data_IF_699117711738
#
_entry.id   IF_699117711738
#
_cell.length_a   1.000
_cell.length_b   1.000
_cell.length_c   1.000
_cell.angle_alpha   90.00
_cell.angle_beta   90.00
_cell.angle_gamma   90.00
#
_symmetry.space_group_name_H-M   'P 1'
#
loop_
_entity.id
_entity.type
_entity.pdbx_description
1 polymer ?
#
# COMPACT_ATOMS: atom_id res chain seq x y z
N UNK A 1 -8.83 -9.82 -32.84
CA UNK A 1 -7.38 -10.25 -33.05
C UNK A 1 -6.72 -8.50 -32.96
N UNK A 2 -5.58 -7.98 -32.33
CA UNK A 2 -5.70 -6.81 -32.38
C UNK A 2 -4.43 -6.66 -32.80
N UNK A 3 -3.79 -7.14 -33.64
CA UNK A 3 -2.71 -7.60 -34.63
C UNK A 3 -2.21 -6.47 -35.52
N UNK A 4 -3.91 -6.35 -35.97
CA UNK A 4 -4.27 -4.93 -36.94
C UNK A 4 -3.71 -3.86 -36.44
N UNK A 5 -3.92 -3.00 -35.26
CA UNK A 5 -3.52 -2.30 -34.63
C UNK A 5 -2.14 -2.22 -33.89
N UNK A 6 -1.19 -2.98 -34.06
CA UNK A 6 -0.03 -3.04 -33.41
C UNK A 6 0.38 -3.03 -34.33
N UNK A 7 1.79 -1.84 -34.22
CA UNK A 7 2.52 -1.68 -35.42
C UNK A 7 3.99 -2.55 -35.10
N UNK A 8 4.24 -2.75 -33.76
CA UNK A 8 5.48 -3.46 -32.94
C UNK A 8 5.21 -3.22 -31.47
N UNK A 9 6.32 -4.31 -30.99
CA UNK A 9 6.18 -4.36 -29.25
C UNK A 9 7.41 -3.30 -28.88
N UNK A 10 7.19 -2.17 -28.28
CA UNK A 10 8.33 -1.31 -28.19
C UNK A 10 8.83 -1.84 -26.74
N UNK A 11 8.17 -2.18 -25.01
CA UNK A 11 8.84 -3.04 -23.94
C UNK A 11 7.99 -3.88 -23.98
N UNK A 12 9.01 -5.01 -23.48
CA UNK A 12 10.28 -4.96 -23.63
C UNK A 12 11.38 -5.19 -25.10
N UNK A 13 10.11 -5.35 -26.05
CA UNK A 13 10.96 -5.21 -27.12
C UNK A 13 11.53 -6.71 -27.53
N UNK A 14 11.40 -6.97 -28.97
CA UNK A 14 11.33 -8.26 -29.45
C UNK A 14 12.38 -9.08 -29.17
N UNK A 15 13.57 -8.65 -28.97
CA UNK A 15 15.20 -9.20 -28.58
C UNK A 15 14.90 -9.65 -26.97
N UNK A 16 14.08 -9.80 -26.38
CA UNK A 16 13.78 -10.63 -24.82
C UNK A 16 12.49 -11.90 -25.55
N UNK A 17 13.37 -12.71 -25.39
CA UNK A 17 13.02 -13.97 -25.72
C UNK A 17 13.04 -15.55 -25.10
N UNK A 18 14.23 -15.14 -23.93
CA UNK A 18 14.05 -16.40 -22.82
C UNK A 18 13.11 -15.85 -21.80
N UNK A 19 12.89 -16.86 -20.96
CA UNK A 19 12.93 -16.71 -19.46
C UNK A 19 13.31 -15.74 -18.60
N UNK A 20 15.41 -15.85 -18.99
CA UNK A 20 16.08 -15.41 -18.34
C UNK A 20 16.27 -14.10 -18.64
N UNK A 21 16.10 -13.76 -19.87
CA UNK A 21 15.76 -12.35 -20.52
C UNK A 21 14.83 -11.36 -19.97
N UNK A 22 13.87 -11.94 -19.81
CA UNK A 22 12.27 -11.08 -19.51
C UNK A 22 12.59 -10.97 -17.59
N UNK A 23 12.85 -12.24 -17.42
CA UNK A 23 13.56 -12.48 -15.84
C UNK A 23 14.29 -10.84 -15.63
N UNK A 24 15.50 -10.41 -16.23
CA UNK A 24 16.30 -9.30 -15.82
C UNK A 24 15.45 -8.59 -16.22
N UNK A 25 14.71 -8.12 -17.35
CA UNK A 25 13.81 -7.05 -17.82
C UNK A 25 12.95 -6.56 -16.25
N UNK A 26 12.33 -7.68 -15.57
CA UNK A 26 11.50 -7.62 -14.57
C UNK A 26 12.17 -6.52 -13.66
N UNK A 27 13.12 -7.26 -13.55
CA UNK A 27 14.07 -7.13 -12.06
C UNK A 27 14.41 -5.23 -12.78
N UNK A 28 14.77 -5.48 -13.48
CA UNK A 28 15.25 -3.34 -13.82
C UNK A 28 13.63 -2.64 -13.90
N UNK A 29 12.77 -3.17 -14.17
CA UNK A 29 11.49 -2.49 -14.40
C UNK A 29 10.30 -2.30 -13.86
N UNK A 30 10.48 -3.08 -12.54
CA UNK A 30 9.79 -3.83 -11.39
C UNK A 30 9.76 -2.61 -10.28
N UNK A 31 8.80 -1.31 -10.58
CA UNK A 31 8.87 0.06 -9.56
C UNK A 31 7.46 0.00 -9.77
N UNK A 32 7.10 0.48 -8.65
CA UNK A 32 5.55 0.94 -8.11
C UNK A 32 5.41 2.20 -7.22
N UNK A 33 4.14 2.80 -7.39
CA UNK A 33 4.17 4.22 -6.05
C UNK A 33 3.49 4.00 -4.71
N UNK A 34 3.08 2.80 -4.48
CA UNK A 34 2.13 2.21 -3.48
C UNK A 34 3.25 1.36 -2.32
N UNK A 35 4.00 2.25 -2.01
CA UNK A 35 5.10 1.77 -0.83
C UNK A 35 3.60 1.98 0.24
N UNK A 36 3.18 0.81 1.03
CA UNK A 36 2.89 0.75 2.10
C UNK A 36 3.31 -0.26 3.18
N UNK A 37 2.59 -0.37 4.59
CA UNK A 37 2.77 -1.29 5.41
C UNK A 37 3.52 -1.07 6.08
N UNK A 38 4.33 0.04 6.03
CA UNK A 38 5.53 0.32 7.06
C UNK A 38 5.08 0.83 8.92
N UNK A 39 4.15 0.87 9.01
CA UNK A 39 3.29 1.50 10.43
C UNK A 39 2.23 0.05 10.78
N UNK A 40 2.19 -0.84 10.33
CA UNK A 40 1.27 -1.98 10.68
C UNK A 40 0.00 -2.04 11.65
N UNK A 41 -1.50 -1.68 11.46
CA UNK A 41 -2.03 -2.08 12.47
C UNK A 41 -2.11 -3.38 12.91
N UNK A 42 -2.44 -3.18 14.31
CA UNK A 42 -2.47 -4.75 14.83
C UNK A 42 -2.81 -4.60 16.25
N UNK A 43 -2.90 -5.61 16.81
CA UNK A 43 -2.99 -5.79 18.34
C UNK A 43 -2.08 -5.11 19.18
N UNK A 44 -2.25 -3.50 19.16
CA UNK A 44 -0.73 -3.56 19.94
C UNK A 44 -0.02 -3.74 21.28
N UNK A 45 -0.93 -5.12 21.79
CA UNK A 45 -0.53 -5.60 23.07
C UNK A 45 0.16 -6.72 22.76
N UNK A 46 -0.46 -7.50 21.82
CA UNK A 46 0.45 -8.83 21.54
C UNK A 46 0.87 -9.12 20.31
N UNK A 47 0.39 -8.42 19.65
CA UNK A 47 1.66 -8.41 18.00
C UNK A 47 2.86 -7.61 18.01
N UNK A 48 4.10 -8.30 18.64
CA UNK A 48 5.15 -7.55 18.48
C UNK A 48 5.52 -6.69 17.39
N UNK A 49 5.10 -7.21 16.09
CA UNK A 49 4.55 -6.12 14.45
C UNK A 49 4.11 -4.88 14.39
N UNK A 50 2.67 -4.61 15.68
CA UNK A 50 2.33 -3.74 15.29
C UNK A 50 2.62 -2.17 16.11
N UNK A 51 2.70 -1.56 15.05
CA UNK A 51 2.67 -0.05 15.17
C UNK A 51 1.62 0.73 16.01
N UNK A 52 0.62 0.74 15.16
CA UNK A 52 -1.01 1.52 15.64
C UNK A 52 -1.83 0.30 15.91
N UNK A 53 -2.63 0.87 17.03
CA UNK A 53 -4.16 0.01 17.02
C UNK A 53 -5.18 0.46 16.41
N UNK A 54 -6.53 -0.63 15.93
CA UNK A 54 -7.58 -0.40 15.10
C UNK A 54 -8.11 1.28 14.87
N UNK A 55 -7.55 2.20 15.65
CA UNK A 55 -8.17 3.49 15.81
C UNK A 55 -6.78 4.85 15.56
N UNK A 56 -5.51 4.11 14.89
CA UNK A 56 -4.62 4.50 14.63
C UNK A 56 -3.68 5.16 15.49
N UNK A 57 -3.82 4.93 17.00
CA UNK A 57 -3.10 5.50 17.60
C UNK A 57 -1.45 4.52 17.97
N UNK A 58 -0.44 5.39 18.03
CA UNK A 58 1.12 4.55 18.39
C UNK A 58 1.34 4.05 19.66
N UNK A 59 1.98 3.20 19.42
CA UNK A 59 2.04 2.24 20.55
C UNK A 59 3.18 2.78 21.94
N UNK A 60 2.40 2.96 22.78
CA UNK A 60 3.69 3.61 24.05
C UNK A 60 3.67 4.86 23.65
N UNK A 61 2.76 5.28 22.76
CA UNK A 61 3.12 7.07 22.29
C UNK A 61 0.87 7.68 23.25
N UNK A 62 1.10 8.95 23.61
CA UNK A 62 0.17 9.35 23.85
C UNK A 62 -0.03 10.45 22.80
N UNK A 63 -1.37 11.19 22.36
CA UNK A 63 -1.81 11.83 21.02
C UNK A 63 -1.10 11.90 19.80
N UNK A 64 -0.96 10.53 19.77
CA UNK A 64 -0.36 10.83 18.33
C UNK A 64 -1.14 9.15 17.76
N UNK A 65 -1.20 9.83 16.08
CA UNK A 65 -1.88 8.72 15.60
C UNK A 65 -1.13 8.65 13.94
N UNK A 66 -1.71 7.68 13.45
CA UNK A 66 -1.10 7.65 11.88
C UNK A 66 -2.50 7.36 11.28
N UNK A 67 -2.68 8.31 9.86
CA UNK A 67 -3.41 7.94 9.42
C UNK A 67 -3.39 7.97 7.92
N UNK A 68 -2.66 6.90 7.27
CA UNK A 68 -1.97 6.87 5.72
C UNK A 68 -2.30 5.31 5.56
N UNK A 69 -1.69 4.93 3.89
CA UNK A 69 -1.79 3.77 3.85
C UNK A 69 -0.47 3.02 4.27
N UNK A 70 0.69 3.43 5.15
CA UNK A 70 1.77 2.83 6.01
C UNK A 70 0.79 2.08 6.88
N UNK A 71 -0.76 2.39 7.40
CA UNK A 71 -1.07 1.18 8.25
C UNK A 71 -1.54 0.39 7.85
N UNK A 72 -1.72 -0.33 6.64
CA UNK A 72 -2.23 -1.54 6.59
C UNK A 72 -1.46 -2.09 6.30
N UNK A 73 -1.83 -3.86 6.88
CA UNK A 73 -0.62 -4.92 7.06
C UNK A 73 -0.61 -5.88 5.86
N UNK A 74 -1.03 -5.02 5.08
CA UNK A 74 -1.04 -6.08 3.12
C UNK A 74 -1.48 -4.83 2.41
N UNK A 75 -0.97 -4.74 1.46
CA UNK A 75 -1.81 -4.42 -0.18
C UNK A 75 -2.98 -4.00 0.35
N UNK A 76 -3.64 -2.76 0.27
CA UNK A 76 -5.37 -2.91 0.21
C UNK A 76 -6.32 -3.10 -1.04
N UNK A 77 -4.72 -3.30 -2.11
CA UNK A 77 -5.39 -3.50 -3.59
C UNK A 77 -4.35 -2.92 -5.02
N UNK A 78 -4.76 -2.96 -6.01
CA UNK A 78 -4.19 -2.42 -7.16
C UNK A 78 -4.40 -0.69 -6.98
N UNK A 79 -5.40 -0.33 -6.61
CA UNK A 79 -5.78 1.11 -6.57
C UNK A 79 -6.16 1.38 -5.30
N UNK A 80 -4.82 1.62 -4.75
CA UNK A 80 -5.29 1.87 -3.15
C UNK A 80 -6.17 3.12 -2.49
N UNK A 81 -6.45 3.69 -3.19
CA UNK A 81 -6.64 5.83 -3.40
C UNK A 81 -8.02 5.39 -2.09
N UNK A 82 -9.09 4.88 -2.82
CA UNK A 82 -10.50 4.91 -2.43
C UNK A 82 -9.88 4.18 -0.64
N UNK A 83 -9.83 2.94 -0.57
CA UNK A 83 -9.77 2.30 0.76
C UNK A 83 -8.66 3.18 1.39
N UNK A 84 -7.68 3.72 1.44
CA UNK A 84 -6.81 4.71 2.13
C UNK A 84 -7.51 5.68 2.55
N UNK A 85 -8.42 6.44 1.73
CA UNK A 85 -9.00 7.80 2.19
C UNK A 85 -10.24 7.46 3.06
N UNK A 86 -11.16 6.44 2.47
CA UNK A 86 -11.81 5.60 3.71
C UNK A 86 -11.82 5.34 5.26
N UNK A 87 -10.57 5.12 4.92
CA UNK A 87 -9.84 4.19 6.33
C UNK A 87 -9.85 5.86 7.26
N UNK A 88 -8.61 6.87 6.61
CA UNK A 88 -8.56 8.10 7.07
C UNK A 88 -9.75 9.10 7.60
N UNK A 89 -10.77 8.85 6.85
CA UNK A 89 -12.10 9.34 7.50
C UNK A 89 -12.71 9.11 8.72
N UNK A 90 -12.19 7.41 8.50
CA UNK A 90 -13.07 6.46 9.93
C UNK A 90 -11.92 7.18 11.38
N UNK A 91 -10.68 7.50 10.58
CA UNK A 91 -10.16 7.50 12.15
C UNK A 91 -10.24 9.26 12.66
N UNK A 92 -10.77 9.47 11.13
CA UNK A 92 -10.95 11.34 11.47
C UNK A 92 -11.93 11.39 12.33
N UNK A 93 -13.03 10.52 11.98
CA UNK A 93 -14.30 10.47 12.75
C UNK A 93 -14.21 10.10 14.42
N UNK A 94 -12.93 9.23 14.88
CA UNK A 94 -12.77 8.61 15.97
C UNK A 94 -11.99 9.39 17.20
N UNK A 95 -11.10 10.83 16.04
CA UNK A 95 -10.83 11.93 16.67
C UNK A 95 -11.73 12.75 17.36
N UNK A 96 -12.51 12.99 16.11
CA UNK A 96 -14.19 13.91 16.14
C UNK A 96 -14.36 13.82 17.75
N UNK A 97 -14.93 12.61 17.33
CA UNK A 97 -16.06 11.85 18.60
C UNK A 97 -15.03 11.73 19.68
N UNK A 98 -13.81 11.95 20.28
CA UNK A 98 -13.31 11.76 21.37
C UNK A 98 -13.07 12.84 21.79
N UNK A 99 -12.88 14.11 20.84
CA UNK A 99 -13.03 15.81 21.32
C UNK A 99 -14.23 16.06 22.07
N UNK A 100 -15.43 15.26 21.75
CA UNK A 100 -16.85 15.91 22.01
C UNK A 100 -17.31 15.21 23.82
N UNK A 101 -16.33 14.23 24.27
CA UNK A 101 -16.17 13.69 25.24
C UNK A 101 -15.26 13.91 26.39
#
# INVERSE_FOLDING_TARGET
NFSQYVEFEELPGSNVTSDEDLSDYIHKEVWGHHACCTNKMGDTENDPLAVVNSKGQVKGVKNLRIADISTWSKMPGYFPFLPVAIACEKIANDIIQLART
#
